data_IF_081494505000
#
_entry.id   IF_081494505000
#
_cell.length_a   1.000
_cell.length_b   1.000
_cell.length_c   1.000
_cell.angle_alpha   90.00
_cell.angle_beta   90.00
_cell.angle_gamma   90.00
#
_symmetry.space_group_name_H-M   'P 1'
#
loop_
_entity.id
_entity.type
_entity.pdbx_description
1 polymer ?
#
# COMPACT_ATOMS: atom_id res chain seq x y z
N UNK A 1 -14.72 6.31 -26.56
CA UNK A 1 -13.97 7.86 -26.09
C UNK A 1 -13.05 8.66 -25.72
N UNK A 2 -12.46 9.89 -26.20
CA UNK A 2 -10.95 10.33 -26.35
C UNK A 2 -10.51 10.40 -25.18
N UNK A 3 -11.26 10.75 -23.79
CA UNK A 3 -10.71 10.88 -22.55
C UNK A 3 -10.20 9.17 -21.88
N UNK A 4 -11.06 8.47 -22.47
CA UNK A 4 -10.34 6.71 -22.04
C UNK A 4 -9.33 6.46 -22.62
N UNK A 5 -8.86 7.01 -24.02
CA UNK A 5 -7.60 7.16 -24.96
C UNK A 5 -6.66 7.66 -23.94
N UNK A 6 -6.54 9.25 -23.81
CA UNK A 6 -5.64 9.64 -22.29
C UNK A 6 -5.63 8.96 -21.55
N UNK A 7 -6.31 8.54 -20.82
CA UNK A 7 -6.38 8.01 -19.58
C UNK A 7 -5.19 6.57 -19.33
N UNK A 8 -5.47 6.00 -20.73
CA UNK A 8 -5.02 4.53 -20.91
C UNK A 8 -3.28 4.62 -21.06
N UNK A 9 -3.04 5.80 -21.86
CA UNK A 9 -1.53 6.07 -22.24
C UNK A 9 -0.81 6.04 -20.70
N UNK A 10 -1.34 6.28 -19.26
CA UNK A 10 -0.81 6.19 -18.13
C UNK A 10 -0.87 4.37 -17.87
N UNK A 11 0.33 3.88 -17.65
CA UNK A 11 -0.08 2.83 -17.05
C UNK A 11 -0.79 2.57 -15.67
N UNK A 12 -1.96 1.54 -15.55
CA UNK A 12 -2.66 1.95 -14.26
C UNK A 12 -3.45 3.29 -14.23
N UNK A 13 -3.49 4.12 -15.18
CA UNK A 13 -4.37 5.30 -15.23
C UNK A 13 -5.68 5.30 -14.90
N UNK A 14 -6.18 4.14 -14.84
CA UNK A 14 -7.73 4.24 -14.33
C UNK A 14 -7.86 4.30 -13.51
N UNK A 15 -7.05 4.25 -12.56
CA UNK A 15 -6.75 3.92 -11.01
C UNK A 15 -5.98 5.12 -10.66
N UNK A 16 -4.73 5.42 -10.83
CA UNK A 16 -3.62 6.60 -10.76
C UNK A 16 -4.49 7.77 -10.77
N UNK A 17 -5.06 8.27 -12.19
CA UNK A 17 -5.68 9.82 -12.15
C UNK A 17 -6.92 9.85 -10.70
N UNK A 18 -7.64 8.69 -10.86
CA UNK A 18 -8.75 9.34 -9.79
C UNK A 18 -8.40 9.14 -8.35
N UNK A 19 -7.25 8.25 -8.20
CA UNK A 19 -6.41 8.85 -6.78
C UNK A 19 -6.00 10.24 -6.91
N UNK A 20 -4.91 10.38 -7.94
CA UNK A 20 -4.61 11.87 -7.83
C UNK A 20 -5.18 12.99 -7.72
N UNK A 21 -6.69 12.97 -8.68
CA UNK A 21 -7.72 13.50 -8.83
C UNK A 21 -8.22 13.96 -6.97
N UNK A 22 -8.57 12.59 -6.66
CA UNK A 22 -9.06 12.32 -4.87
C UNK A 22 -8.24 13.47 -3.79
N UNK A 23 -6.88 13.23 -4.31
CA UNK A 23 -6.12 13.94 -3.37
C UNK A 23 -5.83 15.56 -3.48
N UNK A 24 -5.60 15.64 -4.73
CA UNK A 24 -5.89 17.13 -5.22
C UNK A 24 -7.20 18.10 -4.63
N UNK A 25 -8.43 17.09 -4.94
CA UNK A 25 -9.44 17.46 -4.22
C UNK A 25 -9.55 17.72 -2.74
N UNK A 26 -9.11 16.38 -1.96
CA UNK A 26 -8.98 16.38 -0.50
C UNK A 26 -7.84 17.37 0.00
N UNK A 27 -6.96 17.95 -0.25
CA UNK A 27 -6.05 18.76 -0.36
C UNK A 27 -6.56 20.24 -0.39
N UNK A 28 -7.63 21.26 -1.20
CA UNK A 28 -8.10 21.87 -0.75
C UNK A 28 -9.60 22.08 -0.55
N UNK A 29 -10.40 21.02 -0.41
CA UNK A 29 -11.52 20.62 -0.04
C UNK A 29 -11.85 19.98 0.87
N UNK A 30 -10.78 19.51 1.92
CA UNK A 30 -10.81 18.37 3.03
C UNK A 30 -12.43 18.50 3.51
N UNK A 31 -12.98 19.41 4.20
CA UNK A 31 -14.35 19.17 4.65
C UNK A 31 -15.46 19.35 3.94
N UNK A 32 -15.50 19.14 2.63
CA UNK A 32 -16.33 18.97 1.73
C UNK A 32 -17.53 18.43 1.80
N UNK A 33 -17.01 16.69 2.12
CA UNK A 33 -17.94 15.59 2.55
C UNK A 33 -17.80 15.22 3.97
N UNK A 34 -17.97 16.27 5.02
CA UNK A 34 -18.30 16.55 6.14
C UNK A 34 -19.55 16.96 6.25
N UNK A 35 -19.89 17.93 5.13
CA UNK A 35 -21.27 18.61 4.94
C UNK A 35 -22.54 17.28 4.60
N UNK A 36 -22.31 16.51 4.11
CA UNK A 36 -22.99 14.90 4.08
C UNK A 36 -22.68 14.11 4.99
N UNK A 37 -22.26 14.24 5.87
CA UNK A 37 -21.83 13.15 7.25
C UNK A 37 -23.32 13.01 7.69
N UNK A 38 -23.40 10.97 7.97
CA UNK A 38 -24.14 10.61 8.06
C UNK A 38 -24.92 10.13 6.73
N UNK A 39 -24.86 10.65 5.31
CA UNK A 39 -25.57 9.74 4.40
C UNK A 39 -24.50 8.77 3.61
N UNK A 40 -25.37 8.37 2.32
CA UNK A 40 -24.13 7.04 1.19
C UNK A 40 -22.76 8.42 1.07
N UNK A 41 -23.05 9.59 0.68
CA UNK A 41 -21.98 10.00 -0.27
C UNK A 41 -20.84 10.07 0.94
N UNK A 42 -20.80 10.15 2.36
CA UNK A 42 -19.64 10.25 2.98
C UNK A 42 -19.46 8.76 3.03
N UNK A 43 -20.02 7.90 3.38
CA UNK A 43 -19.63 6.25 3.29
C UNK A 43 -19.22 5.73 2.09
N UNK A 44 -19.28 6.30 0.75
CA UNK A 44 -18.80 6.17 -0.18
C UNK A 44 -17.48 6.80 -0.36
N UNK A 45 -17.10 8.05 -0.10
CA UNK A 45 -16.20 8.51 -0.73
C UNK A 45 -15.17 9.26 -0.12
N UNK A 46 -15.35 8.87 1.75
CA UNK A 46 -14.37 9.11 3.21
C UNK A 46 -14.12 8.13 3.56
N UNK A 47 -15.22 7.54 4.15
CA UNK A 47 -15.29 5.96 4.62
C UNK A 47 -14.79 4.86 4.18
N UNK A 48 -15.61 4.52 2.96
CA UNK A 48 -15.86 3.23 2.51
C UNK A 48 -14.50 2.81 1.48
N UNK A 49 -13.20 3.43 1.53
CA UNK A 49 -12.35 2.72 0.99
C UNK A 49 -11.90 0.98 1.34
N UNK A 50 -11.51 1.16 2.58
CA UNK A 50 -11.29 -0.35 3.06
C UNK A 50 -12.37 -1.52 2.93
N UNK A 51 -14.09 -1.16 3.11
CA UNK A 51 -14.62 -2.12 2.65
C UNK A 51 -14.86 -2.16 0.94
N UNK A 52 -14.47 -1.22 0.16
CA UNK A 52 -14.54 -1.39 -1.18
C UNK A 52 -13.61 -2.41 -1.66
N UNK A 53 -12.10 -2.37 -0.56
CA UNK A 53 -10.70 -3.30 -1.27
C UNK A 53 -11.11 -4.49 -0.87
N UNK A 54 -12.09 -4.30 0.39
CA UNK A 54 -12.09 -6.23 0.98
C UNK A 54 -13.14 -6.55 -0.20
N UNK A 55 -14.33 -6.21 -0.89
CA UNK A 55 -15.18 -6.86 -1.60
C UNK A 55 -14.34 -6.89 -2.70
N UNK A 56 -13.32 -6.29 -3.19
CA UNK A 56 -12.31 -6.18 -4.33
C UNK A 56 -11.59 -7.57 -4.01
N UNK A 57 -11.14 -7.65 -3.29
CA UNK A 57 -10.00 -8.43 -2.91
C UNK A 57 -10.53 -10.03 -2.40
N UNK A 58 -12.53 -9.98 -2.27
CA UNK A 58 -12.87 -11.17 -2.15
C UNK A 58 -13.33 -11.56 -3.47
N UNK A 59 -13.54 -10.77 -4.49
CA UNK A 59 -14.08 -11.07 -5.57
C UNK A 59 -12.91 -11.54 -6.66
N UNK A 60 -11.58 -10.86 -6.35
CA UNK A 60 -10.71 -11.30 -7.04
C UNK A 60 -9.89 -12.53 -6.58
N UNK A 61 -10.27 -12.97 -4.80
CA UNK A 61 -9.76 -14.26 -4.60
C UNK A 61 -10.90 -15.66 -5.09
N UNK A 62 -11.75 -15.31 -5.39
CA UNK A 62 -12.79 -15.97 -5.90
C UNK A 62 -12.33 -16.85 -7.49
N UNK A 63 -11.33 -15.85 -8.30
CA UNK A 63 -11.26 -16.19 -9.21
C UNK A 63 -9.32 -17.16 -9.36
N UNK A 64 -9.42 -17.46 -7.46
CA UNK A 64 -7.92 -17.77 -7.82
C UNK A 64 -8.14 -19.90 -7.65
N UNK A 65 -7.71 -20.38 -8.91
CA UNK A 65 -7.70 -22.29 -8.85
C UNK A 65 -6.67 -22.38 -7.23
N UNK A 66 -7.62 -23.66 -6.80
CA UNK A 66 -7.02 -24.22 -5.36
C UNK A 66 -5.43 -24.33 -5.89
N UNK A 67 -5.16 -25.12 -7.38
CA UNK A 67 -4.27 -25.05 -7.71
C UNK A 67 -3.12 -24.21 -7.55
N UNK A 68 -3.22 -22.92 -7.72
CA UNK A 68 -2.52 -21.81 -7.76
C UNK A 68 -2.89 -21.28 -6.38
N UNK A 69 -3.24 -21.48 -5.44
CA UNK A 69 -3.07 -20.87 -4.13
C UNK A 69 -1.67 -20.76 -3.74
N UNK A 70 -0.56 -22.13 -3.66
CA UNK A 70 0.63 -21.98 -3.32
C UNK A 70 1.24 -21.30 -3.96
N UNK A 71 1.01 -20.84 -5.21
CA UNK A 71 2.01 -19.61 -6.03
C UNK A 71 1.29 -18.37 -5.34
N UNK A 72 0.13 -18.03 -5.49
CA UNK A 72 0.19 -16.65 -4.18
C UNK A 72 0.39 -16.65 -3.67
N UNK A 73 0.24 -17.80 -2.28
CA UNK A 73 1.38 -17.85 -0.89
C UNK A 73 2.65 -17.60 -1.27
N UNK A 74 3.29 -17.92 -2.19
CA UNK A 74 4.96 -18.00 -2.43
C UNK A 74 5.13 -16.42 -3.08
N UNK A 75 4.60 -16.21 -3.66
CA UNK A 75 5.00 -14.56 -4.39
C UNK A 75 4.76 -13.69 -3.37
N UNK A 76 3.53 -13.95 -2.37
CA UNK A 76 3.03 -13.03 -0.99
C UNK A 76 4.28 -12.83 -0.31
N UNK A 77 4.72 -14.00 0.10
CA UNK A 77 5.67 -14.43 1.08
C UNK A 77 7.33 -13.99 0.69
N UNK A 78 7.41 -14.31 -0.84
CA UNK A 78 8.72 -13.52 -1.39
C UNK A 78 8.74 -11.97 -1.38
N UNK A 79 7.67 -11.15 -1.81
CA UNK A 79 7.71 -9.78 -1.86
C UNK A 79 7.49 -9.34 -0.81
N UNK A 80 6.83 -9.67 0.29
CA UNK A 80 6.75 -9.60 1.55
C UNK A 80 8.23 -9.45 2.27
N UNK A 81 8.44 -10.13 2.11
CA UNK A 81 10.47 -10.95 2.52
C UNK A 81 11.04 -9.44 2.01
N UNK A 82 11.47 -9.67 0.75
CA UNK A 82 12.18 -8.97 0.03
C UNK A 82 11.86 -7.17 0.46
N UNK A 83 10.49 -6.69 0.51
CA UNK A 83 10.52 -5.37 0.75
C UNK A 83 10.73 -5.13 2.27
N UNK A 84 10.80 -5.94 3.35
CA UNK A 84 10.83 -5.72 4.90
C UNK A 84 12.51 -5.40 4.60
N UNK A 85 13.57 -6.56 4.04
CA UNK A 85 14.59 -6.91 4.60
C UNK A 85 15.21 -5.51 3.26
N UNK A 86 14.53 -4.85 2.52
CA UNK A 86 15.39 -3.67 1.89
C UNK A 86 14.91 -2.78 2.53
N UNK A 87 13.91 -2.47 2.92
CA UNK A 87 13.20 -1.87 4.08
C UNK A 87 14.27 -1.34 5.07
N UNK A 88 14.29 -2.44 5.62
CA UNK A 88 15.77 -2.51 6.85
C UNK A 88 16.64 -2.27 6.79
N UNK A 89 17.54 -2.56 5.75
CA UNK A 89 18.66 -2.29 5.02
C UNK A 89 18.90 -0.89 5.13
N UNK A 90 17.97 -0.69 3.76
CA UNK A 90 17.86 0.87 3.76
C UNK A 90 18.03 1.92 5.01
N UNK A 91 17.16 1.32 6.05
CA UNK A 91 16.86 2.28 7.65
C UNK A 91 18.27 2.04 8.11
N UNK A 92 18.94 1.01 8.10
CA UNK A 92 20.57 1.13 8.60
C UNK A 92 21.28 1.43 8.01
N UNK A 93 21.61 1.45 7.04
CA UNK A 93 22.31 2.10 5.90
C UNK A 93 22.10 3.81 6.49
N UNK A 94 20.92 3.87 6.72
CA UNK A 94 20.94 5.62 6.98
C UNK A 94 21.38 6.10 8.78
N UNK A 95 20.57 4.97 9.26
CA UNK A 95 21.15 4.88 10.90
C UNK A 95 22.92 4.76 11.09
N UNK A 96 23.66 4.43 10.26
CA UNK A 96 25.12 3.91 10.52
C UNK A 96 26.05 5.11 10.05
N UNK A 97 25.43 5.69 8.54
CA UNK A 97 26.08 7.08 7.92
C UNK A 97 25.18 8.16 8.69
N UNK A 98 24.39 8.80 9.07
CA UNK A 98 24.02 9.76 9.31
C UNK A 98 23.81 9.66 10.50
N UNK A 99 23.11 8.72 11.90
CA UNK A 99 22.96 8.76 12.71
C UNK A 99 21.46 8.74 13.08
N UNK A 100 21.02 9.15 14.31
CA UNK A 100 19.39 9.17 14.29
C UNK A 100 18.98 10.44 14.04
N UNK A 101 19.45 11.37 13.58
CA UNK A 101 18.81 12.31 13.03
C UNK A 101 18.23 12.21 11.67
N UNK A 102 19.23 11.26 10.92
CA UNK A 102 18.57 10.55 9.95
C UNK A 102 19.34 11.75 8.98
N UNK A 103 18.79 11.55 7.22
CA UNK A 103 18.51 11.92 6.26
C UNK A 103 18.00 13.33 5.85
N UNK A 104 18.18 14.55 6.07
CA UNK A 104 17.43 15.61 5.90
C UNK A 104 16.46 16.08 6.70
N UNK A 105 16.40 15.78 7.93
CA UNK A 105 15.56 15.30 9.29
C UNK A 105 14.49 13.89 9.42
N UNK A 106 14.91 13.15 7.83
CA UNK A 106 13.95 11.71 8.30
C UNK A 106 14.49 11.24 8.71
N UNK A 107 14.13 10.64 10.22
CA UNK A 107 14.65 9.50 11.16
C UNK A 107 14.47 7.89 10.59
N UNK A 108 15.73 7.46 10.60
CA UNK A 108 16.34 5.84 10.09
C UNK A 108 14.48 5.24 9.96
N UNK A 109 13.90 5.19 11.86
CA UNK A 109 12.68 4.82 11.64
C UNK A 109 11.60 4.85 10.66
N UNK A 110 11.53 6.51 10.04
CA UNK A 110 10.37 7.00 9.32
C UNK A 110 10.98 6.36 7.77
N UNK A 111 12.47 6.00 7.41
CA UNK A 111 12.37 5.28 6.35
C UNK A 111 12.32 3.55 6.29
N UNK A 112 12.48 3.08 7.47
CA UNK A 112 11.88 1.45 7.29
C UNK A 112 10.47 1.84 7.25
N UNK A 113 9.37 2.41 8.07
CA UNK A 113 8.31 2.47 8.36
C UNK A 113 7.82 2.93 6.51
N UNK A 114 8.52 3.86 5.93
CA UNK A 114 8.14 4.36 4.25
C UNK A 114 8.23 3.17 3.70
N UNK A 115 9.25 2.79 3.80
CA UNK A 115 10.08 1.68 2.81
C UNK A 115 9.22 0.18 2.75
N UNK A 116 8.69 -0.10 3.96
CA UNK A 116 8.58 -1.58 4.37
C UNK A 116 7.03 -1.20 4.31
N UNK A 117 6.30 0.21 4.44
CA UNK A 117 4.96 -0.17 4.21
C UNK A 117 3.99 -0.30 2.51
N UNK A 118 3.09 -0.75 2.47
CA UNK A 118 2.67 -1.28 1.18
C UNK A 118 0.94 -0.11 1.00
N UNK A 119 0.67 0.38 -0.35
CA UNK A 119 -0.21 0.37 -0.35
C UNK A 119 -0.72 -1.08 -1.45
N UNK A 120 -2.13 -1.68 -0.30
CA UNK A 120 -2.58 -3.25 -1.23
C UNK A 120 -3.69 -2.65 -1.91
N UNK A 121 -4.05 -2.06 -2.12
CA UNK A 121 -5.56 -1.19 -2.50
C UNK A 121 -4.39 -0.69 -4.27
N UNK A 122 -3.60 -0.12 -4.49
CA UNK A 122 -2.89 0.40 -5.69
C UNK A 122 -2.00 -0.83 -6.22
N UNK A 123 -1.22 -1.69 -5.57
CA UNK A 123 -0.87 -3.03 -5.87
C UNK A 123 -2.03 -4.16 -6.85
N UNK A 124 -2.87 -4.15 -5.89
CA UNK A 124 -4.04 -4.88 -5.98
C UNK A 124 -5.16 -4.94 -7.45
N UNK A 125 -5.01 -3.51 -7.84
CA UNK A 125 -5.48 -3.13 -9.45
C UNK A 125 -4.90 -2.53 -10.06
N UNK A 126 -3.26 -2.55 -10.01
CA UNK A 126 -2.44 -2.78 -10.93
C UNK A 126 -2.12 -4.19 -11.04
N UNK A 127 -1.91 -4.93 -10.33
CA UNK A 127 -1.75 -6.23 -10.92
C UNK A 127 -2.98 -6.97 -11.43
N UNK A 128 -4.34 -6.45 -11.06
CA UNK A 128 -5.44 -6.96 -11.65
C UNK A 128 -5.47 -6.59 -13.24
N UNK A 129 -4.66 -5.36 -13.30
CA UNK A 129 -4.68 -4.62 -15.02
C UNK A 129 -3.91 -5.49 -16.09
N UNK A 130 -2.75 -5.60 -15.16
CA UNK A 130 -1.42 -5.72 -15.94
C UNK A 130 -0.91 -7.34 -15.17
N UNK A 131 -1.55 -7.60 -14.47
CA UNK A 131 -0.95 -9.48 -14.13
C UNK A 131 -1.80 -10.57 -14.17
N UNK A 132 -1.53 -11.45 -13.13
CA UNK A 132 -2.20 -12.72 -13.19
C UNK A 132 -3.06 -12.41 -11.65
N UNK A 133 -4.54 -13.22 -11.77
CA UNK A 133 -5.08 -13.50 -10.86
C UNK A 133 -4.17 -13.98 -9.38
N UNK A 134 -2.88 -15.01 -9.69
CA UNK A 134 -1.44 -14.91 -8.73
C UNK A 134 -1.13 -13.77 -7.71
N UNK A 135 -1.07 -13.08 -8.54
CA UNK A 135 -0.45 -11.53 -8.46
C UNK A 135 -1.43 -11.05 -7.66
N UNK A 136 -3.28 -10.52 -7.82
CA UNK A 136 -3.83 -9.85 -7.81
C UNK A 136 -3.81 -10.87 -6.02
N UNK A 137 -4.49 -11.96 -6.05
CA UNK A 137 -3.98 -12.95 -4.54
C UNK A 137 -3.11 -12.57 -3.33
N UNK A 138 -1.91 -12.63 -3.87
CA UNK A 138 -0.75 -11.96 -3.19
C UNK A 138 -0.74 -10.62 -2.17
N UNK A 139 -1.98 -9.90 -2.76
CA UNK A 139 -2.10 -8.74 -1.84
C UNK A 139 -2.66 -9.48 -0.22
N UNK A 140 -3.06 -10.44 0.26
CA UNK A 140 -3.81 -11.31 1.09
C UNK A 140 -2.53 -11.54 2.05
N UNK A 141 -1.12 -11.69 1.89
CA UNK A 141 -0.01 -11.91 2.50
C UNK A 141 0.47 -10.30 2.05
N UNK A 142 0.64 -9.41 1.50
CA UNK A 142 1.52 -8.39 1.49
C UNK A 142 0.92 -7.34 2.60
N UNK A 143 -0.79 -7.47 2.94
CA UNK A 143 -1.30 -7.00 3.65
C UNK A 143 -1.20 -7.09 5.31
N UNK A 144 -0.29 -8.62 5.65
CA UNK A 144 0.43 -8.25 6.54
C UNK A 144 1.35 -7.43 7.11
N UNK A 145 1.78 -7.08 6.47
CA UNK A 145 3.06 -5.81 6.07
C UNK A 145 2.35 -4.56 6.76
N UNK A 146 1.15 -3.92 6.08
CA UNK A 146 0.76 -2.83 5.98
C UNK A 146 0.26 -2.32 7.62
N UNK A 147 0.71 -3.44 8.56
CA UNK A 147 0.74 -2.98 9.96
C UNK A 147 1.97 -2.69 10.54
N UNK A 148 2.55 -1.91 11.89
CA UNK A 148 3.75 -1.45 12.45
C UNK A 148 4.58 -3.12 12.61
N UNK A 149 4.26 -3.93 12.64
CA UNK A 149 4.62 -5.42 12.86
C UNK A 149 6.24 -5.31 12.60
N UNK A 150 6.35 -5.41 11.13
CA UNK A 150 7.48 -5.41 10.46
C UNK A 150 8.49 -4.64 10.87
N UNK A 151 7.75 -3.30 10.76
CA UNK A 151 8.62 -1.90 11.34
C UNK A 151 9.17 -2.12 12.49
N UNK A 152 8.35 -2.63 13.48
CA UNK A 152 8.71 -2.86 14.83
C UNK A 152 9.95 -3.70 14.93
N UNK A 153 9.51 -4.97 14.33
CA UNK A 153 10.28 -5.95 14.67
C UNK A 153 12.03 -5.47 14.13
N UNK A 154 11.76 -4.71 13.00
CA UNK A 154 13.32 -4.50 12.18
C UNK A 154 13.94 -4.02 13.24
N UNK A 155 13.10 -2.60 14.20
CA UNK A 155 13.77 -1.85 15.14
C UNK A 155 14.64 -2.86 16.57
N UNK A 156 13.77 -3.37 16.70
CA UNK A 156 13.81 -4.65 17.88
C UNK A 156 15.20 -5.78 17.99
N UNK A 157 15.25 -5.96 16.32
CA UNK A 157 16.49 -6.72 16.05
C UNK A 157 17.51 -6.23 15.92
N UNK A 158 17.86 -4.82 15.96
CA UNK A 158 18.34 -3.93 15.90
C UNK A 158 19.19 -2.69 17.28
N UNK A 159 18.58 -3.81 18.25
CA UNK A 159 18.50 -2.84 19.85
C UNK A 159 17.98 -0.91 19.72
N UNK A 160 17.09 -0.76 18.26
CA UNK A 160 17.28 0.69 18.28
C UNK A 160 15.71 1.22 19.16
N UNK A 161 16.55 1.42 20.45
CA UNK A 161 15.71 2.43 21.70
C UNK A 161 14.46 3.30 21.02
N UNK A 162 13.06 2.82 20.62
CA UNK A 162 12.09 3.91 20.64
C UNK A 162 12.06 4.76 21.19
N UNK A 163 12.62 6.25 21.12
CA UNK A 163 12.16 7.28 22.13
C UNK A 163 10.95 7.29 22.22
N UNK A 164 10.64 7.24 23.72
CA UNK A 164 9.00 6.97 23.90
C UNK A 164 8.90 8.48 24.38
#
# INVERSE_FOLDING_TARGET
MSIMKSVKKIPGGLMIVPLLLGCIFNTFFPEFFTYFNGTFTTHLWKTGAMPILAVFLFCNGTTINFKEAGVTVYKGCVLTAVKVIVGMLCGLAVAAFFGEAGVMGVAPIAIIAALANSNGGIYAALAGEYGKATDVGAVSILAINDGPFFTMLALGAVGYDVPI
#
